data_IF_752157778633
#
_entry.id   IF_752157778633
#
_cell.length_a   1.000
_cell.length_b   1.000
_cell.length_c   1.000
_cell.angle_alpha   90.00
_cell.angle_beta   90.00
_cell.angle_gamma   90.00
#
_symmetry.space_group_name_H-M   'P 1'
#
loop_
_entity.id
_entity.type
_entity.pdbx_description
1 polymer ?
#
# COMPACT_ATOMS: atom_id res chain seq x y z
N UNK A 1 7.01 -24.37 6.32
CA UNK A 1 7.62 -23.18 5.60
C UNK A 1 7.04 -21.71 5.67
N UNK A 2 8.03 -21.12 6.58
CA UNK A 2 6.86 -19.79 6.65
C UNK A 2 6.57 -18.78 4.85
N UNK A 3 5.81 -18.87 4.73
CA UNK A 3 5.28 -18.56 3.54
C UNK A 3 5.49 -16.71 3.55
N UNK A 4 6.93 -16.15 2.57
CA UNK A 4 7.09 -15.21 2.58
C UNK A 4 5.86 -14.13 1.95
N UNK A 5 4.98 -13.55 2.49
CA UNK A 5 4.13 -12.78 1.88
C UNK A 5 4.62 -11.15 1.43
N UNK A 6 4.98 -11.94 -0.18
CA UNK A 6 5.18 -10.13 -0.31
C UNK A 6 3.98 -9.74 -1.09
N UNK A 7 4.07 -8.66 -0.45
CA UNK A 7 2.72 -7.31 -0.48
C UNK A 7 3.26 -6.28 -1.87
N UNK A 8 2.84 -6.90 -3.10
CA UNK A 8 3.21 -5.86 -4.26
C UNK A 8 2.43 -4.97 -3.98
N UNK A 9 3.18 -3.98 -4.30
CA UNK A 9 2.59 -2.71 -4.24
C UNK A 9 2.48 -1.97 -2.87
N UNK A 10 3.05 -2.61 -1.63
CA UNK A 10 2.66 -1.81 -0.04
C UNK A 10 3.78 -0.57 -0.32
N UNK A 11 3.28 0.43 0.04
CA UNK A 11 3.69 1.79 0.19
C UNK A 11 3.81 2.29 1.69
N UNK A 12 4.87 2.66 1.75
CA UNK A 12 5.59 3.17 3.77
C UNK A 12 4.42 4.12 3.62
N UNK A 13 4.30 4.30 5.50
CA UNK A 13 3.76 5.39 6.14
C UNK A 13 3.95 6.90 5.30
N UNK A 14 5.23 6.96 5.29
CA UNK A 14 6.68 8.01 5.09
C UNK A 14 5.68 8.37 3.67
N UNK A 15 6.26 7.38 2.51
CA UNK A 15 5.46 7.76 0.98
C UNK A 15 4.08 8.52 0.72
N UNK A 16 3.46 7.64 1.56
CA UNK A 16 1.80 7.66 1.37
C UNK A 16 1.37 9.45 2.30
N UNK A 17 2.26 9.71 3.36
CA UNK A 17 2.20 11.06 3.94
C UNK A 17 2.79 12.01 3.00
N UNK A 18 3.62 12.23 2.44
CA UNK A 18 4.30 12.63 1.24
C UNK A 18 3.75 12.85 0.33
N UNK A 19 3.17 11.90 -0.47
CA UNK A 19 2.53 11.86 -2.10
C UNK A 19 1.44 12.78 -1.71
N UNK A 20 0.44 12.38 -0.39
CA UNK A 20 -0.75 12.78 -0.12
C UNK A 20 -0.98 14.06 0.09
N UNK A 21 0.13 14.55 0.88
CA UNK A 21 0.37 15.99 1.61
C UNK A 21 -0.52 15.43 2.71
N UNK A 22 -0.20 14.51 3.58
CA UNK A 22 -1.29 14.04 4.66
C UNK A 22 -0.32 14.29 5.82
N UNK A 23 -0.80 13.94 7.43
CA UNK A 23 0.04 14.29 8.17
C UNK A 23 0.20 12.39 8.88
N UNK A 24 1.40 12.44 9.14
CA UNK A 24 1.90 10.89 9.60
C UNK A 24 0.62 10.49 10.52
N UNK A 25 0.53 11.87 11.43
CA UNK A 25 -0.93 10.92 12.38
C UNK A 25 -2.48 10.76 12.19
N UNK A 26 -2.39 11.38 10.50
CA UNK A 26 -3.86 10.74 9.69
C UNK A 26 -3.80 9.41 9.74
N UNK A 27 -2.38 8.79 9.25
CA UNK A 27 -2.19 7.39 8.81
C UNK A 27 -2.42 6.64 10.31
N UNK A 28 -1.62 7.23 11.12
CA UNK A 28 -1.66 6.46 12.48
C UNK A 28 -3.13 6.08 12.69
N UNK A 29 -4.23 7.33 12.93
CA UNK A 29 -5.73 7.12 12.79
C UNK A 29 -6.55 5.80 11.88
N UNK A 30 -5.98 6.01 10.82
CA UNK A 30 -6.27 4.62 9.83
C UNK A 30 -6.04 3.48 10.35
N UNK A 31 -4.81 3.18 10.68
CA UNK A 31 -4.48 2.42 11.49
C UNK A 31 -5.09 1.47 12.51
N UNK A 32 -5.41 2.71 13.45
CA UNK A 32 -6.44 2.27 14.64
C UNK A 32 -7.87 2.15 14.66
N UNK A 33 -8.20 2.99 12.93
CA UNK A 33 -9.63 2.82 12.29
C UNK A 33 -9.71 1.31 12.07
N UNK A 34 -8.25 0.24 11.61
CA UNK A 34 -8.49 -1.10 11.20
C UNK A 34 -7.77 -1.01 9.92
N UNK A 35 -7.25 -0.24 9.63
CA UNK A 35 -6.45 0.20 8.31
C UNK A 35 -5.43 -1.18 8.15
N UNK A 36 -5.35 -2.05 7.31
CA UNK A 36 -3.89 -3.06 7.20
C UNK A 36 -2.94 -2.56 7.05
N UNK A 37 -2.00 -2.90 7.64
CA UNK A 37 -0.60 -2.49 8.27
C UNK A 37 0.38 -3.45 8.90
N UNK A 38 1.54 -3.95 7.95
CA UNK A 38 2.43 -4.85 8.73
C UNK A 38 4.22 -3.98 8.79
N UNK A 39 4.67 -4.22 9.52
CA UNK A 39 6.02 -4.19 9.59
C UNK A 39 7.25 -4.86 8.79
N UNK A 40 7.70 -4.01 7.87
CA UNK A 40 8.50 -4.58 6.91
C UNK A 40 10.09 -4.16 7.97
N UNK A 41 11.21 -4.80 6.92
CA UNK A 41 13.03 -4.92 7.72
C UNK A 41 13.28 -3.16 8.43
N UNK A 42 14.09 -3.49 9.11
CA UNK A 42 14.28 -2.05 10.50
C UNK A 42 13.25 -1.51 10.80
N UNK A 43 12.04 -2.19 10.68
CA UNK A 43 10.95 -1.39 11.74
C UNK A 43 10.27 -0.48 11.10
N UNK A 44 10.33 -0.12 9.67
CA UNK A 44 9.36 0.91 9.20
C UNK A 44 7.59 0.18 8.85
N UNK A 45 6.76 1.18 8.93
CA UNK A 45 5.56 0.03 8.55
C UNK A 45 4.91 0.55 7.30
N UNK A 46 4.17 -0.37 6.67
CA UNK A 46 3.89 0.10 5.27
C UNK A 46 2.51 -0.32 5.60
N UNK A 47 1.52 -0.16 4.31
CA UNK A 47 0.35 -0.63 4.06
C UNK A 47 0.11 -1.21 2.85
N UNK A 48 -0.48 -2.27 2.76
CA UNK A 48 -0.81 -2.60 1.18
C UNK A 48 -1.45 -1.86 0.66
N UNK A 49 -1.23 -1.86 -0.96
CA UNK A 49 -1.91 -1.60 -1.82
C UNK A 49 -2.71 -1.64 -2.02
N UNK A 50 -3.74 -2.89 -1.63
CA UNK A 50 -5.47 -3.35 -1.73
C UNK A 50 -6.12 -2.52 -0.53
N UNK A 51 -5.21 -2.70 0.51
CA UNK A 51 -5.47 -1.93 1.73
C UNK A 51 -5.91 -0.40 1.81
N UNK A 52 -5.05 0.24 0.86
CA UNK A 52 -5.03 1.67 0.65
C UNK A 52 -6.21 2.59 -0.52
N UNK A 53 -6.01 1.37 -1.25
CA UNK A 53 -6.74 1.44 -2.25
C UNK A 53 -8.26 1.19 -1.93
N UNK A 54 -8.75 0.80 -0.86
CA UNK A 54 -9.78 0.69 -0.50
C UNK A 54 -10.38 1.54 0.67
N UNK A 55 -9.09 2.13 1.46
CA UNK A 55 -9.78 3.24 1.79
C UNK A 55 -10.09 4.85 1.12
N UNK A 56 -9.28 4.74 0.09
CA UNK A 56 -8.95 6.36 -0.54
C UNK A 56 -10.20 6.18 -1.38
N UNK A 57 -10.21 4.61 -2.61
CA UNK A 57 -11.03 4.49 -3.63
C UNK A 57 -10.19 4.82 -4.45
N UNK A 58 -10.54 3.47 -5.61
CA UNK A 58 -9.73 3.66 -6.85
C UNK A 58 -9.26 4.80 -7.73
N UNK A 59 -10.03 5.68 -7.55
CA UNK A 59 -9.59 6.90 -8.50
C UNK A 59 -8.38 7.52 -7.87
N UNK A 60 -8.84 8.24 -6.53
CA UNK A 60 -8.18 8.61 -5.83
C UNK A 60 -6.46 8.13 -5.61
N UNK A 61 -6.93 6.43 -5.43
CA UNK A 61 -5.19 6.18 -5.19
C UNK A 61 -4.40 6.10 -6.17
N UNK A 62 -5.34 5.64 -7.97
CA UNK A 62 -4.35 6.24 -8.93
C UNK A 62 -4.04 7.27 -9.45
N UNK A 63 -4.71 8.40 -8.99
CA UNK A 63 -4.13 9.54 -8.79
C UNK A 63 -2.43 9.82 -8.36
N UNK A 64 -2.50 8.82 -6.82
CA UNK A 64 -1.26 9.12 -5.89
C UNK A 64 -0.14 8.05 -6.61
N UNK A 65 -0.65 6.83 -6.82
CA UNK A 65 -0.07 5.65 -6.84
C UNK A 65 0.05 4.96 -7.85
N UNK A 66 -0.71 5.26 -9.05
CA UNK A 66 -0.80 4.60 -10.07
C UNK A 66 -1.36 3.54 -10.18
N UNK A 67 -1.66 2.55 -11.37
CA UNK A 67 -1.78 1.25 -11.48
C UNK A 67 -1.44 0.74 -10.68
N UNK A 68 -1.89 -0.32 -9.51
CA UNK A 68 -1.21 -1.32 -8.23
C UNK A 68 -0.29 -2.20 -9.30
N UNK A 69 0.52 -2.23 -8.76
CA UNK A 69 1.27 -3.55 -9.81
C UNK A 69 0.62 -4.91 -10.07
N UNK A 70 -0.33 -4.81 -10.86
CA UNK A 70 -0.88 -6.47 -11.41
C UNK A 70 0.08 -7.12 -11.73
N UNK A 71 0.19 -8.78 -10.99
CA UNK A 71 1.05 -9.54 -11.22
C UNK A 71 0.96 -9.56 -12.82
N UNK A 72 2.20 -9.26 -12.98
CA UNK A 72 2.13 -9.46 -14.65
C UNK A 72 1.55 -11.13 -15.27
N UNK A 73 0.44 -11.65 -15.49
CA UNK A 73 0.56 -12.33 -16.25
C UNK A 73 0.98 -12.49 -17.30
N UNK A 74 2.07 -12.96 -17.51
CA UNK A 74 2.85 -13.48 -18.94
C UNK A 74 2.29 -13.74 -19.54
N UNK A 75 1.55 -12.98 -20.37
CA UNK A 75 0.20 -13.57 -21.93
C UNK A 75 1.81 -14.35 -22.80
N UNK A 76 2.27 -15.32 -22.17
CA UNK A 76 3.29 -15.86 -23.74
C UNK A 76 1.70 -16.12 -24.84
N UNK A 77 1.55 -15.55 -25.21
CA UNK A 77 0.88 -15.74 -26.57
C UNK A 77 1.71 -14.36 -27.82
N UNK A 78 2.31 -14.69 -28.56
CA UNK A 78 2.29 -15.88 -29.84
C UNK A 78 3.53 -16.09 -30.65
#
# INVERSE_FOLDING_TARGET
MAKVIHHPGAHSIQEIAEKMGISLRTLFNWRREGLESFKGALGAVYIPAAALERKLGSETYRHYFGQPATPSQSHGDS
#
